data_IF_257474833868
#
_entry.id   IF_257474833868
#
_cell.length_a   1.000
_cell.length_b   1.000
_cell.length_c   1.000
_cell.angle_alpha   90.00
_cell.angle_beta   90.00
_cell.angle_gamma   90.00
#
_symmetry.space_group_name_H-M   'P 1'
#
loop_
_entity.id
_entity.type
_entity.pdbx_description
1 polymer ?
#
# COMPACT_ATOMS: atom_id res chain seq x y z
N UNK A 1 -22.59 36.61 23.18
CA UNK A 1 -21.38 35.44 23.71
C UNK A 1 -20.27 36.51 22.60
N UNK A 2 -19.39 37.32 23.76
CA UNK A 2 -18.52 38.20 22.85
C UNK A 2 -17.91 37.17 22.69
N UNK A 3 -17.05 37.09 21.32
CA UNK A 3 -15.82 36.01 20.76
C UNK A 3 -14.54 37.08 21.07
N UNK A 4 -13.66 36.24 21.87
CA UNK A 4 -12.40 37.38 22.29
C UNK A 4 -11.76 37.02 20.74
N UNK A 5 -11.13 38.35 20.65
CA UNK A 5 -10.02 38.48 19.37
C UNK A 5 -8.68 37.09 19.78
N UNK A 6 -8.34 36.43 18.79
CA UNK A 6 -7.45 35.73 18.73
C UNK A 6 -5.97 36.49 18.66
N UNK A 7 -5.19 36.16 19.46
CA UNK A 7 -4.13 37.11 20.29
C UNK A 7 -2.89 36.59 19.43
N UNK A 8 -2.50 36.30 18.26
CA UNK A 8 -1.23 35.67 17.54
C UNK A 8 0.03 36.49 17.90
N UNK A 9 0.89 35.50 18.25
CA UNK A 9 2.25 35.52 18.41
C UNK A 9 3.41 35.46 17.37
N UNK A 10 3.44 36.73 16.56
CA UNK A 10 3.81 37.14 15.38
C UNK A 10 5.60 36.83 15.66
N UNK A 11 6.04 36.21 16.47
CA UNK A 11 7.52 35.93 16.81
C UNK A 11 7.29 34.64 16.42
N UNK A 12 5.98 33.33 16.48
CA UNK A 12 6.28 32.10 15.86
C UNK A 12 6.68 31.87 13.95
N UNK A 13 7.80 31.90 14.13
CA UNK A 13 8.45 31.50 12.79
C UNK A 13 8.31 29.67 13.33
N UNK A 14 7.56 29.31 12.21
CA UNK A 14 7.40 27.46 12.36
C UNK A 14 8.45 27.30 11.88
N UNK A 15 9.72 27.60 11.01
CA UNK A 15 10.31 27.28 10.23
C UNK A 15 9.78 26.82 8.57
N UNK A 16 10.74 26.70 7.88
CA UNK A 16 10.78 26.03 6.61
C UNK A 16 10.60 24.27 7.19
N UNK A 17 9.50 23.68 6.67
CA UNK A 17 9.52 22.54 6.68
C UNK A 17 10.85 22.04 5.24
N UNK A 18 11.58 21.90 5.25
CA UNK A 18 12.55 21.51 4.06
C UNK A 18 11.51 19.74 3.90
N UNK A 19 11.41 20.10 2.19
CA UNK A 19 9.98 19.01 1.56
C UNK A 19 11.44 17.68 1.38
N UNK A 20 12.52 17.97 1.91
CA UNK A 20 13.42 16.69 2.02
C UNK A 20 13.53 15.81 3.11
N UNK A 21 13.26 16.09 4.17
CA UNK A 21 13.15 15.46 5.57
C UNK A 21 12.21 14.16 5.60
N UNK A 22 11.17 13.85 4.74
CA UNK A 22 10.39 12.81 4.34
C UNK A 22 11.20 11.78 3.68
N UNK A 23 12.93 11.52 3.92
CA UNK A 23 13.55 10.19 3.71
C UNK A 23 13.14 8.93 4.03
N UNK A 24 12.14 9.11 3.74
CA UNK A 24 11.49 7.13 4.76
C UNK A 24 11.02 6.46 3.78
N UNK A 25 12.44 5.71 2.72
CA UNK A 25 12.25 4.96 1.84
C UNK A 25 12.56 4.86 0.51
N UNK A 26 14.19 4.00 0.25
CA UNK A 26 14.28 4.11 -1.24
C UNK A 26 13.09 3.31 -2.23
N UNK A 27 12.46 3.87 -2.81
CA UNK A 27 11.91 3.47 -4.38
C UNK A 27 13.16 3.65 -5.77
N UNK A 28 13.73 2.58 -5.19
CA UNK A 28 14.53 2.40 -6.08
C UNK A 28 14.69 0.67 -6.37
N UNK A 29 13.16 0.77 -7.39
CA UNK A 29 13.17 -0.47 -8.00
C UNK A 29 12.31 -0.30 -9.56
N UNK A 30 13.98 0.62 -10.12
CA UNK A 30 13.81 -0.50 -11.46
C UNK A 30 12.84 -1.22 -11.61
N UNK A 31 12.24 -1.42 -12.87
CA UNK A 31 12.45 -1.38 -14.35
C UNK A 31 13.12 -2.35 -15.32
N UNK A 32 12.04 -3.77 -14.83
CA UNK A 32 12.55 -4.38 -15.92
C UNK A 32 11.26 -5.14 -16.13
N UNK A 33 10.74 -5.96 -17.19
CA UNK A 33 9.66 -6.08 -17.73
C UNK A 33 9.14 -7.64 -17.24
N UNK A 34 9.01 -8.10 -15.60
CA UNK A 34 9.24 -9.43 -15.70
C UNK A 34 9.33 -9.19 -13.83
N UNK A 35 7.61 -8.95 -14.23
CA UNK A 35 6.63 -9.04 -12.41
C UNK A 35 7.18 -8.34 -11.32
N UNK A 36 6.35 -8.57 -10.53
CA UNK A 36 7.13 -7.50 -9.68
C UNK A 36 7.71 -9.34 -8.59
N UNK A 37 9.13 -9.16 -7.72
CA UNK A 37 9.93 -10.59 -7.08
C UNK A 37 9.16 -10.39 -6.06
N UNK A 38 8.03 -10.05 -5.34
CA UNK A 38 6.95 -10.62 -4.29
C UNK A 38 6.04 -11.12 -4.75
N UNK A 39 5.80 -11.38 -5.63
CA UNK A 39 4.50 -11.72 -6.47
C UNK A 39 3.83 -13.48 -5.89
N UNK A 40 5.34 -14.15 -5.98
CA UNK A 40 4.99 -15.74 -5.47
C UNK A 40 4.89 -15.63 -4.21
N UNK A 41 5.64 -14.55 -3.38
CA UNK A 41 5.33 -14.41 -1.58
C UNK A 41 3.94 -14.03 -1.36
N UNK A 42 3.34 -13.03 -2.72
CA UNK A 42 1.86 -12.74 -2.14
C UNK A 42 1.31 -13.71 -2.23
N UNK A 43 1.24 -14.65 -3.61
CA UNK A 43 0.08 -15.15 -4.08
C UNK A 43 0.48 -16.83 -2.69
N UNK A 44 1.65 -16.95 -2.26
CA UNK A 44 1.43 -18.14 -0.91
C UNK A 44 0.92 -17.42 -0.01
N UNK A 45 0.69 -15.93 0.44
CA UNK A 45 0.30 -15.44 1.56
C UNK A 45 -1.36 -15.35 1.09
N UNK A 46 -1.58 -15.40 0.12
CA UNK A 46 -3.34 -15.11 -0.14
C UNK A 46 -3.97 -16.96 -0.22
N UNK A 47 -3.04 -17.31 -0.83
CA UNK A 47 -3.58 -19.20 -0.99
C UNK A 47 -3.95 -19.85 0.69
N UNK A 48 -2.76 -19.20 1.74
CA UNK A 48 -2.58 -19.49 2.82
C UNK A 48 -3.71 -18.67 3.83
N UNK A 49 -3.82 -17.95 3.92
CA UNK A 49 -4.98 -16.19 4.31
C UNK A 49 -6.21 -16.63 3.75
N UNK A 50 -6.32 -16.78 3.02
CA UNK A 50 -7.78 -17.06 1.86
C UNK A 50 -8.65 -15.97 1.98
N UNK A 51 -7.66 -14.58 2.13
CA UNK A 51 -7.59 -13.21 2.09
C UNK A 51 -7.03 -12.35 0.61
N UNK A 52 -7.36 -12.14 0.22
CA UNK A 52 -6.71 -10.68 -0.43
C UNK A 52 -6.76 -9.48 -0.60
N UNK A 53 -6.01 -8.48 0.12
CA UNK A 53 -6.45 -7.49 0.09
C UNK A 53 -5.16 -6.34 0.28
N UNK A 54 -5.13 -5.40 0.07
CA UNK A 54 -3.43 -4.72 -0.68
C UNK A 54 -2.74 -4.31 0.81
N UNK A 55 -3.80 -4.10 1.72
CA UNK A 55 -3.37 -3.72 3.37
C UNK A 55 -2.52 -4.62 3.85
N UNK A 56 -3.27 -6.01 3.84
CA UNK A 56 -2.53 -7.52 4.13
C UNK A 56 -1.15 -7.57 3.43
N UNK A 57 -1.15 -7.51 2.37
CA UNK A 57 -0.02 -7.37 1.67
C UNK A 57 1.10 -6.43 2.33
N UNK A 58 0.76 -5.30 1.89
CA UNK A 58 1.41 -3.74 2.88
C UNK A 58 2.08 -4.91 4.00
N UNK A 59 1.34 -4.90 4.89
CA UNK A 59 1.94 -5.29 5.99
C UNK A 59 2.69 -6.88 6.30
N UNK A 60 2.64 -7.68 5.52
CA UNK A 60 2.85 -9.11 5.32
C UNK A 60 3.90 -8.70 4.65
N UNK A 61 4.69 -8.30 3.74
CA UNK A 61 5.46 -8.23 3.33
C UNK A 61 6.18 -6.66 3.20
N UNK A 62 5.62 -5.95 3.93
CA UNK A 62 6.64 -4.81 4.38
C UNK A 62 6.61 -3.83 3.49
N UNK A 63 5.94 -4.12 2.42
CA UNK A 63 5.97 -3.12 1.15
C UNK A 63 5.23 -2.08 0.84
N UNK A 64 5.57 -0.98 0.25
CA UNK A 64 4.56 0.50 -0.08
C UNK A 64 3.04 0.14 -0.19
N UNK A 65 2.08 0.92 -0.49
CA UNK A 65 0.90 1.17 -0.81
C UNK A 65 0.74 0.75 -2.56
N UNK A 66 1.67 1.36 -3.00
CA UNK A 66 1.35 1.06 -4.60
C UNK A 66 1.77 -0.08 -5.35
N UNK A 67 2.51 -0.55 -4.56
CA UNK A 67 3.79 -2.06 -4.87
C UNK A 67 2.64 -2.86 -4.13
N UNK A 68 1.90 -3.07 -3.52
CA UNK A 68 0.79 -3.67 -2.66
C UNK A 68 -0.47 -3.31 -3.65
N UNK A 69 -0.44 -2.83 -4.20
CA UNK A 69 -1.66 -3.02 -5.18
C UNK A 69 -1.27 -2.93 -6.92
N UNK A 70 -0.04 -3.24 -7.08
CA UNK A 70 0.21 -3.64 -8.29
C UNK A 70 0.69 -5.25 -8.38
N UNK A 71 0.94 -5.78 -6.85
CA UNK A 71 0.80 -7.18 -6.51
C UNK A 71 -0.44 -7.34 -6.71
N UNK A 72 -1.61 -6.85 -5.89
CA UNK A 72 -2.96 -7.39 -6.41
C UNK A 72 -3.44 -7.47 -7.76
N UNK A 73 -2.86 -6.72 -8.32
CA UNK A 73 -3.35 -6.53 -9.98
C UNK A 73 -2.87 -7.84 -10.81
N UNK A 74 -1.50 -8.12 -10.42
CA UNK A 74 -0.59 -9.33 -11.05
C UNK A 74 -1.54 -10.52 -10.68
N UNK A 75 -1.76 -10.88 -9.07
CA UNK A 75 -2.38 -11.45 -9.11
C UNK A 75 -3.74 -11.94 -9.40
N UNK A 76 -4.85 -11.08 -9.88
CA UNK A 76 -6.11 -11.27 -10.84
C UNK A 76 -5.44 -11.82 -12.07
N UNK A 77 -4.50 -10.77 -12.56
CA UNK A 77 -4.35 -11.30 -14.06
C UNK A 77 -3.82 -12.65 -14.31
N UNK A 78 -2.98 -13.15 -12.82
CA UNK A 78 -2.69 -14.40 -12.81
C UNK A 78 -3.82 -15.69 -12.48
N UNK A 79 -5.30 -15.09 -12.23
CA UNK A 79 -6.12 -15.98 -11.74
C UNK A 79 -6.19 -16.40 -10.15
N UNK A 80 -5.51 -16.32 -9.37
CA UNK A 80 -4.94 -16.26 -7.86
C UNK A 80 -6.40 -15.77 -7.27
N UNK A 81 -6.72 -14.08 -7.79
CA UNK A 81 -8.01 -13.96 -6.64
C UNK A 81 -9.06 -13.11 -7.90
N UNK A 82 -10.01 -13.67 -7.04
CA UNK A 82 -11.25 -12.72 -8.37
C UNK A 82 -11.22 -11.42 -8.52
N UNK A 83 -12.31 -10.60 -9.23
CA UNK A 83 -12.22 -9.10 -9.33
C UNK A 83 -12.97 -8.49 -8.20
N UNK A 84 -12.34 -7.07 -8.20
CA UNK A 84 -12.29 -6.23 -6.89
C UNK A 84 -14.20 -6.44 -6.41
N UNK A 85 -14.66 -6.58 -5.48
CA UNK A 85 -15.98 -6.53 -5.16
C UNK A 85 -15.94 -5.12 -4.20
N UNK A 86 -15.81 -4.24 -4.75
CA UNK A 86 -15.81 -2.90 -4.02
C UNK A 86 -14.54 -2.55 -2.66
N UNK A 87 -15.24 -2.31 -1.71
CA UNK A 87 -14.29 -2.22 0.03
C UNK A 87 -14.17 -3.74 0.41
N UNK A 88 -14.64 -4.80 -0.07
CA UNK A 88 -14.49 -6.24 0.16
C UNK A 88 -13.22 -7.14 -0.30
N UNK A 89 -12.74 -7.48 0.50
CA UNK A 89 -11.33 -8.43 0.45
C UNK A 89 -12.03 -9.83 -0.74
N UNK A 90 -11.03 -9.44 -1.67
CA UNK A 90 -11.19 -9.97 -3.05
C UNK A 90 -11.35 -11.90 -2.78
N UNK A 91 -12.44 -12.02 -3.17
CA UNK A 91 -12.23 -13.45 -3.64
C UNK A 91 -11.31 -14.34 -3.53
N UNK A 92 -10.17 -15.27 -3.24
CA UNK A 92 -8.89 -16.33 -3.43
C UNK A 92 -10.14 -17.44 -4.50
N UNK A 93 -10.00 -17.00 -6.02
CA UNK A 93 -10.23 -18.33 -6.60
C UNK A 93 -9.37 -19.79 -6.86
N UNK A 94 -7.85 -19.52 -6.67
CA UNK A 94 -7.31 -20.67 -6.74
C UNK A 94 -7.14 -21.63 -4.95
N UNK A 95 -7.54 -22.54 -4.79
CA UNK A 95 -7.21 -23.11 -3.72
C UNK A 95 -5.82 -24.42 -3.71
N UNK A 96 -5.34 -24.16 -3.70
CA UNK A 96 -3.70 -25.33 -3.42
C UNK A 96 -4.92 -26.71 -3.47
N UNK A 97 -5.00 -27.36 -4.60
CA UNK A 97 -5.62 -28.62 -4.56
C UNK A 97 -4.44 -29.63 -3.93
#
# INVERSE_FOLDING_TARGET
KDQASADYDESFDPGEVSENDFGGGSSTNGGSSEGDPLFEEAKALVLETQKASASMIQRRLSVGFNRATRLMEELEEAGVIGPAEGTKPRKVLMTQE
#
